data_IF_835605963906
#
_entry.id   IF_835605963906
#
_cell.length_a   1.000
_cell.length_b   1.000
_cell.length_c   1.000
_cell.angle_alpha   90.00
_cell.angle_beta   90.00
_cell.angle_gamma   90.00
#
_symmetry.space_group_name_H-M   'P 1'
#
loop_
_entity.id
_entity.type
_entity.pdbx_description
1 polymer ?
#
# COMPACT_ATOMS: atom_id res chain seq x y z
N UNK A 1 -23.74 3.13 -8.32
CA UNK A 1 -23.02 2.55 -8.91
C UNK A 1 -21.78 3.22 -9.05
N UNK A 2 -20.76 3.67 -8.44
CA UNK A 2 -20.08 4.67 -9.19
C UNK A 2 -18.68 4.19 -9.12
N UNK A 3 -18.66 4.35 -10.57
CA UNK A 3 -16.82 3.62 -11.12
C UNK A 3 -16.21 5.15 -10.94
N UNK A 4 -15.05 5.28 -9.65
CA UNK A 4 -14.27 6.07 -9.72
C UNK A 4 -13.27 5.69 -10.74
N UNK A 5 -13.07 6.78 -11.79
CA UNK A 5 -12.12 6.31 -12.54
C UNK A 5 -10.75 6.64 -11.74
N UNK A 6 -9.87 5.36 -11.84
CA UNK A 6 -8.11 5.64 -11.29
C UNK A 6 -7.58 6.39 -12.19
N UNK A 7 -7.94 7.66 -11.93
CA UNK A 7 -6.62 8.81 -12.87
C UNK A 7 -5.25 8.40 -12.52
N UNK A 8 -4.39 8.70 -13.13
CA UNK A 8 -2.80 8.08 -12.93
C UNK A 8 -2.70 8.69 -11.01
N UNK A 9 -2.46 8.43 -10.00
CA UNK A 9 -2.33 8.75 -8.89
C UNK A 9 -0.75 9.55 -9.54
N UNK A 10 -0.54 10.83 -8.87
CA UNK A 10 0.47 11.38 -9.05
C UNK A 10 1.58 11.31 -7.84
N UNK A 11 2.66 10.89 -8.05
CA UNK A 11 3.65 10.08 -7.13
C UNK A 11 3.48 11.05 -5.97
N UNK A 12 3.93 10.48 -4.38
CA UNK A 12 3.42 10.69 -3.42
C UNK A 12 5.05 11.58 -3.00
N UNK A 13 4.73 12.74 -2.33
CA UNK A 13 5.69 13.44 -1.96
C UNK A 13 6.01 13.41 -0.83
N UNK A 14 7.04 13.78 0.06
CA UNK A 14 7.68 13.98 1.31
C UNK A 14 6.78 14.95 2.28
N UNK A 15 5.99 14.15 3.26
CA UNK A 15 5.12 14.65 4.00
C UNK A 15 3.42 14.67 3.75
N UNK A 16 3.29 14.04 2.49
CA UNK A 16 2.06 13.80 2.29
C UNK A 16 1.62 12.33 2.83
N UNK A 17 -0.05 12.22 3.16
CA UNK A 17 -0.36 11.12 4.03
C UNK A 17 -0.43 10.06 3.51
N UNK A 18 0.25 8.88 3.71
CA UNK A 18 0.01 7.32 3.01
C UNK A 18 -1.43 7.18 2.28
N UNK A 19 -2.00 6.83 1.08
CA UNK A 19 -3.11 6.25 0.87
C UNK A 19 -3.33 4.90 1.51
N UNK A 20 -4.47 4.74 2.47
CA UNK A 20 -4.45 3.89 3.15
C UNK A 20 -4.58 2.73 1.78
N UNK A 21 -4.68 1.51 2.01
CA UNK A 21 -4.93 0.31 1.16
C UNK A 21 -4.54 -0.87 2.02
N UNK A 22 -5.15 -1.61 1.51
CA UNK A 22 -5.89 -3.30 2.29
C UNK A 22 -5.08 -4.19 0.94
N UNK A 23 -4.09 -5.42 1.78
CA UNK A 23 -3.10 -6.21 0.65
C UNK A 23 -3.40 -7.62 1.60
N UNK A 24 -3.18 -8.78 0.98
CA UNK A 24 -3.80 -10.22 1.53
C UNK A 24 -1.76 -10.69 1.45
N UNK A 25 -1.65 -10.84 3.32
CA UNK A 25 -0.24 -10.93 3.69
C UNK A 25 -0.43 -12.67 2.83
N UNK A 26 0.68 -13.03 3.80
CA UNK A 26 1.70 -14.20 3.33
C UNK A 26 0.54 -15.56 3.73
N UNK A 27 -0.32 -15.51 4.40
CA UNK A 27 -1.17 -16.15 4.84
C UNK A 27 -3.03 -15.98 4.49
N UNK A 28 -2.61 -15.13 3.04
CA UNK A 28 -4.17 -14.95 2.84
C UNK A 28 -4.98 -13.95 3.49
N UNK A 29 -4.78 -13.36 4.18
CA UNK A 29 -5.67 -12.43 5.39
C UNK A 29 -4.87 -11.28 5.02
N UNK A 30 -6.43 -10.38 4.66
CA UNK A 30 -6.27 -8.74 4.52
C UNK A 30 -5.48 -8.03 5.54
N UNK A 31 -4.75 -7.17 5.38
CA UNK A 31 -3.70 -6.11 6.26
C UNK A 31 -3.87 -5.20 5.78
N UNK A 32 -4.72 -4.03 6.39
CA UNK A 32 -4.65 -3.00 6.29
C UNK A 32 -3.76 -1.58 6.79
N UNK A 33 -2.83 -0.84 6.07
CA UNK A 33 -2.26 0.22 6.80
C UNK A 33 -2.14 0.91 7.62
N UNK A 34 -3.81 1.36 8.04
CA UNK A 34 -4.51 2.54 9.24
C UNK A 34 -4.10 1.49 9.95
N UNK A 35 -4.06 0.01 10.28
CA UNK A 35 -4.24 -0.71 11.50
C UNK A 35 -2.71 -0.92 12.22
N UNK A 36 -1.62 -0.70 10.88
CA UNK A 36 -0.43 -1.20 11.14
C UNK A 36 0.42 0.07 11.67
N UNK A 37 0.02 1.57 11.05
CA UNK A 37 0.33 2.37 11.58
C UNK A 37 -0.27 3.16 12.85
N UNK A 38 -1.47 2.79 12.86
CA UNK A 38 -2.14 2.79 14.82
C UNK A 38 -1.51 2.10 16.02
N UNK A 39 -0.43 1.48 15.56
CA UNK A 39 0.54 0.50 16.59
C UNK A 39 1.62 1.36 16.38
N UNK A 40 2.25 1.98 15.34
CA UNK A 40 3.42 2.04 15.50
C UNK A 40 4.16 3.08 13.93
N UNK A 41 5.12 3.46 13.64
CA UNK A 41 6.07 3.51 12.32
C UNK A 41 6.23 2.53 11.81
N UNK A 42 5.38 2.30 10.06
CA UNK A 42 5.61 1.49 9.54
C UNK A 42 6.66 1.94 7.96
N UNK A 43 7.72 1.09 7.73
CA UNK A 43 8.46 0.99 6.87
C UNK A 43 7.82 0.49 5.09
N UNK A 44 7.70 1.04 4.40
CA UNK A 44 6.90 0.34 3.14
C UNK A 44 8.58 -0.11 2.27
N UNK A 45 8.32 -1.15 1.79
CA UNK A 45 9.39 -1.62 0.87
C UNK A 45 8.17 -2.62 -0.76
N UNK A 46 8.65 -2.08 -1.64
CA UNK A 46 8.20 -2.72 -2.80
C UNK A 46 9.23 -3.16 -3.82
N UNK A 47 8.97 -3.97 -4.61
CA UNK A 47 9.27 -5.20 -5.80
C UNK A 47 8.15 -4.85 -7.33
N UNK A 48 9.12 -5.24 -7.89
CA UNK A 48 8.39 -5.45 -9.35
C UNK A 48 7.53 -6.98 -9.09
N UNK A 49 7.61 -7.90 -9.00
CA UNK A 49 7.27 -9.20 -9.22
C UNK A 49 8.65 -10.13 -8.22
N UNK A 50 7.65 -11.34 -7.63
CA UNK A 50 8.27 -12.40 -6.59
C UNK A 50 8.91 -12.99 -7.57
N UNK A 51 10.81 -13.82 -7.27
CA UNK A 51 11.17 -14.82 -8.69
C UNK A 51 12.07 -13.71 -9.35
N UNK A 52 11.87 -12.28 -9.38
CA UNK A 52 12.31 -11.78 -10.59
C UNK A 52 14.05 -11.35 -10.30
N UNK A 53 14.97 -11.47 -10.92
CA UNK A 53 16.47 -11.41 -10.98
C UNK A 53 16.55 -10.00 -10.89
N UNK A 54 17.27 -9.58 -9.94
CA UNK A 54 18.16 -8.22 -10.51
C UNK A 54 19.20 -7.94 -10.94
#
# INVERSE_FOLDING_TARGET
>A
MSVALAGSASALEVGQKAPDFALNGTDGKPVKLSDLTAKGPVVLYTFIAAFTPT
#
